data_IF_429030503449
#
_entry.id   IF_429030503449
#
_cell.length_a   1.000
_cell.length_b   1.000
_cell.length_c   1.000
_cell.angle_alpha   90.00
_cell.angle_beta   90.00
_cell.angle_gamma   90.00
#
_symmetry.space_group_name_H-M   'P 1'
#
loop_
_entity.id
_entity.type
_entity.pdbx_description
1 polymer ?
#
# COMPACT_ATOMS: atom_id res chain seq x y z
N UNK A 1 8.64 -14.28 -25.10
CA UNK A 1 9.30 -14.88 -26.21
C UNK A 1 10.69 -14.61 -25.79
N UNK A 2 11.65 -15.61 -26.34
CA UNK A 2 13.40 -15.38 -26.14
C UNK A 2 13.93 -14.75 -27.15
N UNK A 3 13.33 -14.17 -27.98
CA UNK A 3 14.27 -13.06 -28.46
C UNK A 3 13.89 -11.78 -27.68
N UNK A 4 12.75 -11.82 -27.00
CA UNK A 4 12.27 -10.30 -26.39
C UNK A 4 13.62 -10.77 -25.06
N UNK A 5 13.64 -11.77 -24.50
CA UNK A 5 14.65 -12.05 -23.30
C UNK A 5 16.16 -11.90 -23.53
N UNK A 6 16.43 -12.11 -24.77
CA UNK A 6 17.91 -11.70 -25.18
C UNK A 6 17.83 -10.47 -25.37
N UNK A 7 16.79 -9.77 -26.24
CA UNK A 7 17.55 -8.51 -26.26
C UNK A 7 17.04 -7.48 -24.94
N UNK A 8 16.48 -8.00 -23.97
CA UNK A 8 16.25 -7.13 -22.50
C UNK A 8 17.77 -7.58 -21.97
N UNK A 9 18.36 -8.69 -21.69
CA UNK A 9 19.67 -8.97 -21.19
C UNK A 9 20.63 -8.75 -22.14
N UNK A 10 20.57 -8.16 -23.28
CA UNK A 10 21.65 -7.04 -24.19
C UNK A 10 21.62 -5.53 -23.42
N UNK A 11 20.53 -5.28 -23.22
CA UNK A 11 20.43 -3.95 -22.82
C UNK A 11 20.36 -3.83 -21.44
N UNK A 12 20.40 -4.58 -20.36
CA UNK A 12 21.07 -4.64 -19.33
C UNK A 12 22.64 -5.02 -19.05
N UNK A 13 22.89 -5.70 -19.79
CA UNK A 13 24.47 -5.93 -19.43
C UNK A 13 24.92 -4.46 -20.25
N UNK A 14 24.06 -3.75 -21.25
CA UNK A 14 24.94 -2.33 -21.91
C UNK A 14 25.01 -1.04 -21.18
N UNK A 15 23.78 -1.89 -19.73
CA UNK A 15 23.38 -0.69 -18.80
C UNK A 15 22.18 0.70 -19.61
N UNK A 16 21.94 -0.15 -20.61
CA UNK A 16 20.90 1.06 -21.55
C UNK A 16 19.47 1.10 -20.41
N UNK A 17 19.09 0.47 -19.72
CA UNK A 17 17.90 0.26 -18.92
C UNK A 17 18.01 0.92 -17.41
N UNK A 18 19.33 1.47 -17.46
CA UNK A 18 18.94 2.77 -15.99
C UNK A 18 18.41 3.62 -16.40
N UNK A 19 18.04 4.03 -17.77
CA UNK A 19 17.57 5.25 -18.06
C UNK A 19 16.26 5.41 -17.50
N UNK A 20 15.30 4.08 -17.58
CA UNK A 20 14.47 3.87 -17.27
C UNK A 20 13.77 4.68 -15.79
N UNK A 21 14.47 4.60 -14.94
CA UNK A 21 14.63 4.93 -13.31
C UNK A 21 14.69 6.57 -13.37
N UNK A 22 14.38 7.71 -14.61
CA UNK A 22 14.26 9.20 -14.31
C UNK A 22 13.50 9.33 -13.11
N UNK A 23 13.12 10.30 -12.58
CA UNK A 23 11.93 10.76 -11.83
C UNK A 23 12.31 10.55 -10.30
N UNK A 24 11.59 10.59 -9.50
CA UNK A 24 11.20 10.41 -8.01
C UNK A 24 10.92 9.29 -7.78
N UNK A 25 11.62 8.27 -6.63
CA UNK A 25 11.08 6.89 -6.59
C UNK A 25 9.49 6.76 -6.85
N UNK A 26 8.38 7.59 -6.10
CA UNK A 26 7.21 7.02 -6.34
C UNK A 26 6.63 7.41 -7.68
N UNK A 27 7.14 8.28 -8.60
CA UNK A 27 6.93 8.68 -9.34
C UNK A 27 6.75 7.33 -10.71
N UNK A 28 8.06 6.65 -10.15
CA UNK A 28 8.30 5.45 -10.98
C UNK A 28 6.95 3.84 -10.46
N UNK A 29 6.68 4.21 -9.76
CA UNK A 29 5.82 2.97 -9.53
C UNK A 29 4.64 2.96 -10.05
N UNK A 30 3.66 2.08 -10.49
CA UNK A 30 2.62 1.60 -11.23
C UNK A 30 1.31 2.13 -9.73
N UNK A 31 0.25 2.58 -10.57
CA UNK A 31 -0.87 2.43 -9.92
C UNK A 31 -0.85 1.35 -8.96
N UNK A 32 -0.85 0.38 -9.35
CA UNK A 32 -1.18 -1.41 -8.58
C UNK A 32 -0.18 -1.22 -7.38
N UNK A 33 0.86 -0.97 -7.35
CA UNK A 33 2.11 -0.98 -6.71
C UNK A 33 2.28 0.19 -5.52
N UNK A 34 1.22 1.46 -6.02
CA UNK A 34 1.13 2.37 -4.86
C UNK A 34 -0.07 2.16 -4.28
N UNK A 35 -1.10 1.43 -5.03
CA UNK A 35 -2.30 0.95 -4.21
C UNK A 35 -2.11 0.08 -3.01
N UNK A 36 -1.23 -1.26 -3.24
CA UNK A 36 -0.76 -2.02 -2.89
C UNK A 36 0.22 -1.65 -1.02
N UNK A 37 1.10 -0.89 -1.27
CA UNK A 37 1.65 0.04 -0.50
C UNK A 37 0.65 0.76 0.35
N UNK A 38 -0.12 1.52 -0.24
CA UNK A 38 -0.88 2.23 0.98
C UNK A 38 -2.02 1.18 1.89
N UNK A 39 -2.44 0.55 1.07
CA UNK A 39 -3.26 -0.93 1.83
C UNK A 39 -2.41 -1.78 2.37
N UNK A 40 -1.40 -1.91 2.46
CA UNK A 40 -0.97 -2.86 3.22
C UNK A 40 -0.70 -1.96 4.85
N UNK A 41 -0.27 -0.95 4.42
CA UNK A 41 0.43 0.07 5.57
C UNK A 41 -0.55 0.34 6.39
N UNK A 42 -1.85 0.13 5.83
CA UNK A 42 -3.33 0.99 6.38
C UNK A 42 -3.58 -0.45 7.51
N UNK A 43 -3.87 -1.44 6.49
CA UNK A 43 -3.94 -3.27 7.60
C UNK A 43 -3.12 -3.58 8.51
N UNK A 44 -1.59 -2.97 8.05
CA UNK A 44 -0.52 -3.52 9.54
C UNK A 44 -1.13 -2.57 10.64
N UNK A 45 -1.30 -1.21 10.35
CA UNK A 45 -2.09 -0.29 11.33
C UNK A 45 -3.27 -0.99 12.10
N UNK A 46 -3.82 -1.22 11.46
CA UNK A 46 -5.37 -1.76 11.99
C UNK A 46 -5.04 -3.27 12.83
N UNK A 47 -4.36 -3.96 12.35
CA UNK A 47 -3.71 -5.38 13.15
C UNK A 47 -2.94 -4.67 14.42
N UNK A 48 -2.56 -3.58 14.91
CA UNK A 48 -1.65 -2.90 15.78
C UNK A 48 -2.78 -2.86 16.89
N UNK A 49 -3.67 -2.01 16.14
CA UNK A 49 -4.69 -1.36 17.52
C UNK A 49 -5.58 -2.98 18.01
N UNK A 50 -6.18 -3.46 16.73
CA UNK A 50 -6.67 -5.12 17.12
C UNK A 50 -5.61 -5.84 18.51
N UNK A 51 -4.63 -6.19 18.20
CA UNK A 51 -3.76 -6.64 19.06
C UNK A 51 -3.71 -6.07 20.37
N UNK A 52 -3.50 -4.47 20.28
CA UNK A 52 -3.85 -3.79 21.44
C UNK A 52 -5.29 -3.92 22.17
N UNK A 53 -5.77 -4.62 21.72
CA UNK A 53 -7.45 -4.39 21.93
C UNK A 53 -8.03 -2.70 21.98
N UNK A 54 -7.50 -1.91 21.51
CA UNK A 54 -8.37 -0.68 21.54
C UNK A 54 -9.73 -0.89 20.35
N UNK A 55 -9.89 -1.41 19.56
CA UNK A 55 -10.89 -1.01 19.03
C UNK A 55 -11.48 -3.00 19.10
N UNK A 56 -12.61 -2.88 18.70
CA UNK A 56 -13.21 -4.03 19.03
C UNK A 56 -12.95 -4.72 17.29
N UNK A 57 -13.42 -6.45 17.26
CA UNK A 57 -13.40 -7.34 16.09
C UNK A 57 -14.55 -6.35 15.19
N UNK A 58 -15.72 -6.07 15.64
CA UNK A 58 -16.35 -5.63 14.68
C UNK A 58 -16.07 -4.43 13.63
N UNK A 59 -15.51 -3.97 14.66
CA UNK A 59 -15.08 -2.37 14.36
C UNK A 59 -13.81 -2.11 13.04
N UNK A 60 -12.47 -3.24 13.74
CA UNK A 60 -11.53 -3.80 13.09
C UNK A 60 -11.90 -4.48 11.42
N UNK A 61 -13.04 -5.39 11.66
CA UNK A 61 -13.79 -5.97 10.34
C UNK A 61 -14.61 -4.49 9.59
N UNK A 62 -14.71 -3.62 9.71
CA UNK A 62 -15.29 -2.74 9.15
C UNK A 62 -14.67 -1.71 8.61
N UNK A 63 -13.17 -1.25 9.57
CA UNK A 63 -12.53 -0.47 8.54
C UNK A 63 -11.75 -1.20 7.75
N UNK A 64 -11.65 -2.57 7.84
CA UNK A 64 -10.44 -3.65 7.02
C UNK A 64 -11.07 -3.60 5.73
N UNK A 65 -12.78 -3.74 5.75
CA UNK A 65 -13.37 -3.23 4.02
C UNK A 65 -13.63 -1.76 4.03
N UNK A 66 -13.51 -0.91 4.57
CA UNK A 66 -13.22 0.33 4.25
C UNK A 66 -11.78 0.48 3.20
N UNK A 67 -10.51 -0.12 4.05
CA UNK A 67 -9.33 0.47 3.42
C UNK A 67 -9.23 -0.59 2.16
N UNK A 68 -10.05 -1.60 1.87
CA UNK A 68 -9.99 -2.62 0.88
C UNK A 68 -10.79 -2.00 -0.37
N UNK A 69 -12.29 -1.17 0.01
CA UNK A 69 -12.90 -0.48 -0.98
C UNK A 69 -12.10 0.90 -1.49
N UNK A 70 -11.39 1.64 -0.85
CA UNK A 70 -10.78 2.64 -1.12
C UNK A 70 -11.35 3.61 -0.55
N UNK A 71 -12.36 3.47 0.75
CA UNK A 71 -12.95 4.69 1.45
C UNK A 71 -11.65 5.09 2.60
N UNK A 72 -10.77 4.64 2.77
CA UNK A 72 -9.63 4.99 3.79
C UNK A 72 -8.56 5.41 2.91
N UNK A 73 -8.11 7.04 2.69
CA UNK A 73 -7.39 7.85 2.44
C UNK A 73 -5.88 8.02 2.18
N UNK A 74 -6.07 7.63 3.67
CA UNK A 74 -4.37 7.67 3.95
C UNK A 74 -4.36 7.28 5.35
N UNK A 75 -3.11 6.86 6.35
CA UNK A 75 -2.47 6.05 7.41
C UNK A 75 -3.28 7.37 8.30
N UNK A 76 -3.03 8.47 8.19
CA UNK A 76 -3.94 9.50 8.90
C UNK A 76 -4.75 9.50 9.41
N UNK A 77 -6.03 9.16 8.20
CA UNK A 77 -7.47 9.34 7.85
C UNK A 77 -7.71 7.95 8.91
N UNK A 78 -7.13 6.73 8.66
CA UNK A 78 -7.08 5.71 9.32
C UNK A 78 -7.07 5.99 11.01
N UNK A 79 -6.21 6.98 11.19
CA UNK A 79 -6.00 7.02 13.08
C UNK A 79 -7.25 7.73 13.25
N UNK A 80 -8.03 8.47 12.58
CA UNK A 80 -9.13 9.68 12.94
C UNK A 80 -10.24 8.65 13.06
N UNK A 81 -10.20 7.66 12.43
CA UNK A 81 -11.37 6.78 12.18
C UNK A 81 -10.99 6.08 13.22
N UNK A 82 -10.29 5.63 13.49
CA UNK A 82 -9.70 4.78 14.59
C UNK A 82 -10.23 5.68 15.96
N UNK A 83 -9.47 6.87 16.34
CA UNK A 83 -9.91 7.74 16.94
C UNK A 83 -11.30 7.71 17.75
N UNK A 84 -12.58 8.07 16.35
CA UNK A 84 -13.67 8.03 16.91
C UNK A 84 -14.29 6.84 16.96
N UNK A 85 -14.02 5.17 16.85
CA UNK A 85 -14.23 4.63 17.18
C UNK A 85 -14.20 4.05 18.57
N UNK A 86 -12.98 4.51 19.23
CA UNK A 86 -12.44 4.47 20.51
C UNK A 86 -13.34 5.28 21.05
N UNK A 87 -14.04 6.40 20.74
CA UNK A 87 -15.03 7.60 21.46
C UNK A 87 -16.26 6.85 21.52
N UNK A 88 -16.63 5.36 20.74
CA UNK A 88 -17.98 5.39 20.46
C UNK A 88 -18.00 3.97 21.78
N UNK A 89 -16.81 3.61 22.19
CA UNK A 89 -16.55 2.28 23.08
C UNK A 89 -15.88 3.13 24.38
#
# INVERSE_FOLDING_TARGET
>A
SRGRLRLKKKKVKRGRTQGSKEGAKYSRLSKKSRWMIKVRAQRKRLKIFKDRQEISNASFWELYKMSSSGGIRSVKHLNELIAERKGEN
#
